data_IF_263254582948
#
_entry.id   IF_263254582948
#
_cell.length_a   1.000
_cell.length_b   1.000
_cell.length_c   1.000
_cell.angle_alpha   90.00
_cell.angle_beta   90.00
_cell.angle_gamma   90.00
#
_symmetry.space_group_name_H-M   'P 1'
#
loop_
_entity.id
_entity.type
_entity.pdbx_description
1 polymer ?
#
# COMPACT_ATOMS: atom_id res chain seq x y z
N UNK A 1 -4.05 -28.41 -5.58
CA UNK A 1 -4.38 -27.56 -4.88
C UNK A 1 -3.41 -26.34 -5.20
N UNK A 2 -4.31 -25.18 -6.40
CA UNK A 2 -3.95 -24.07 -6.61
C UNK A 2 -3.67 -22.45 -5.86
N UNK A 3 -2.58 -22.04 -5.17
CA UNK A 3 -2.46 -20.82 -4.46
C UNK A 3 -2.43 -19.52 -5.00
N UNK A 4 -3.16 -18.54 -4.75
CA UNK A 4 -3.17 -17.37 -5.02
C UNK A 4 -1.67 -16.79 -4.60
N UNK A 5 -1.21 -16.37 -5.97
CA UNK A 5 0.50 -15.37 -5.43
C UNK A 5 0.33 -14.35 -5.62
N UNK A 6 1.43 -13.34 -4.87
CA UNK A 6 1.16 -11.97 -4.48
C UNK A 6 1.78 -11.48 -5.97
N UNK A 7 1.11 -10.44 -6.57
CA UNK A 7 1.65 -10.03 -7.58
C UNK A 7 3.14 -9.27 -8.05
N UNK A 8 3.64 -9.79 -8.76
CA UNK A 8 5.36 -9.45 -8.62
C UNK A 8 5.65 -7.82 -8.27
N UNK A 9 4.25 -7.42 -10.19
CA UNK A 9 4.59 -5.85 -10.13
C UNK A 9 3.91 -5.46 -8.54
N UNK A 10 2.95 -5.49 -8.13
CA UNK A 10 2.29 -4.98 -6.86
C UNK A 10 3.57 -4.37 -5.74
N UNK A 11 4.00 -5.92 -5.61
CA UNK A 11 5.24 -6.28 -4.53
C UNK A 11 6.55 -4.84 -4.98
N UNK A 12 6.91 -5.10 -6.14
CA UNK A 12 7.95 -4.37 -6.43
C UNK A 12 7.77 -3.10 -6.29
N UNK A 13 6.47 -2.72 -6.77
CA UNK A 13 6.03 -0.97 -6.74
C UNK A 13 5.98 -0.61 -5.52
N UNK A 14 5.19 -1.47 -4.78
CA UNK A 14 4.72 -1.16 -3.40
C UNK A 14 6.36 -1.37 -2.50
N UNK A 15 7.30 -1.86 -2.73
CA UNK A 15 8.69 -1.61 -2.44
C UNK A 15 8.80 -0.74 -2.42
N UNK A 16 9.01 -0.14 -3.68
CA UNK A 16 10.01 0.52 -4.42
C UNK A 16 9.83 2.02 -3.78
N UNK A 17 8.20 2.12 -3.72
CA UNK A 17 7.13 3.65 -2.86
C UNK A 17 7.79 3.69 -1.23
N UNK A 18 8.12 2.55 -0.15
CA UNK A 18 7.92 2.36 0.72
C UNK A 18 9.85 2.72 0.82
N UNK A 19 10.28 2.16 0.32
CA UNK A 19 11.81 2.56 0.52
C UNK A 19 12.66 4.12 0.09
N UNK A 20 11.62 4.39 -0.81
CA UNK A 20 11.66 5.58 -1.34
C UNK A 20 11.09 7.20 -0.07
N UNK A 21 10.00 6.71 0.26
CA UNK A 21 9.37 7.14 1.41
C UNK A 21 10.41 7.28 2.39
N UNK A 22 10.99 6.07 3.04
CA UNK A 22 12.25 6.44 4.15
C UNK A 22 13.18 6.76 3.94
N UNK A 23 13.79 6.94 2.48
CA UNK A 23 14.70 7.59 2.19
C UNK A 23 14.55 9.04 2.28
N UNK A 24 13.67 9.57 1.81
CA UNK A 24 13.35 10.88 1.94
C UNK A 24 12.52 11.30 3.72
N UNK A 25 12.40 10.07 4.37
CA UNK A 25 12.16 10.81 5.12
C UNK A 25 13.12 10.71 6.43
N UNK A 26 14.91 10.17 6.03
CA UNK A 26 16.13 9.72 6.40
C UNK A 26 16.26 10.90 6.48
N UNK A 27 16.43 11.56 4.62
CA UNK A 27 16.75 13.10 4.23
C UNK A 27 16.49 14.20 5.32
N UNK A 28 15.08 14.66 5.18
CA UNK A 28 14.27 15.78 5.90
C UNK A 28 14.55 15.10 7.69
N UNK A 29 14.52 13.93 8.08
CA UNK A 29 15.35 14.28 9.48
C UNK A 29 16.79 14.44 9.74
N UNK A 30 17.85 13.69 8.80
CA UNK A 30 18.81 14.41 8.58
C UNK A 30 19.18 16.28 9.02
N UNK A 31 18.46 17.00 7.90
CA UNK A 31 18.57 18.26 7.63
C UNK A 31 17.24 18.56 9.10
N UNK A 32 16.44 18.09 9.56
CA UNK A 32 15.82 19.03 11.08
C UNK A 32 16.60 18.81 11.80
N UNK A 33 17.03 17.38 12.20
CA UNK A 33 17.73 17.19 13.41
C UNK A 33 19.35 17.66 13.74
N UNK A 34 19.95 17.75 12.52
CA UNK A 34 21.45 17.61 12.36
C UNK A 34 22.07 18.77 11.42
N UNK A 35 21.40 18.73 10.35
CA UNK A 35 22.25 20.04 9.17
C UNK A 35 21.71 21.35 9.69
N UNK A 36 20.08 21.32 9.55
CA UNK A 36 19.82 22.97 9.37
C UNK A 36 20.47 23.49 11.39
N UNK A 37 19.76 22.54 12.11
CA UNK A 37 20.78 22.98 13.83
C UNK A 37 22.05 23.43 13.71
N UNK A 38 22.70 22.69 13.09
CA UNK A 38 24.53 22.51 12.79
C UNK A 38 24.49 23.79 11.80
N UNK A 39 24.01 24.53 11.40
CA UNK A 39 24.30 25.39 10.06
C UNK A 39 23.50 26.77 10.69
N UNK A 40 24.39 27.81 10.64
CA UNK A 40 23.99 29.48 11.40
C UNK A 40 23.10 29.62 10.12
N UNK A 41 21.88 30.99 11.13
CA UNK A 41 21.02 30.64 10.78
C UNK A 41 21.22 31.80 9.31
N UNK A 42 22.53 33.12 9.34
CA UNK A 42 22.37 33.33 8.00
C UNK A 42 23.05 32.92 6.97
N UNK A 43 23.73 31.95 7.11
CA UNK A 43 24.17 30.68 6.18
C UNK A 43 23.14 29.95 5.48
N UNK A 44 22.41 29.34 6.34
CA UNK A 44 21.30 28.41 5.80
C UNK A 44 19.94 29.42 5.21
N UNK A 45 19.89 30.73 5.58
CA UNK A 45 19.18 31.48 4.60
C UNK A 45 19.60 31.87 3.21
N UNK A 46 21.06 32.17 3.43
CA UNK A 46 21.97 32.56 1.67
C UNK A 46 21.72 30.84 0.86
N UNK A 47 21.81 29.58 1.56
CA UNK A 47 21.62 28.13 0.95
C UNK A 47 20.18 28.31 0.27
N UNK A 48 19.02 28.73 0.95
CA UNK A 48 17.67 28.29 0.16
C UNK A 48 17.45 29.56 -0.06
N UNK A 49 17.39 30.98 0.51
CA UNK A 49 16.81 31.83 -1.04
C UNK A 49 17.83 31.90 -1.42
N UNK A 50 19.24 31.96 -1.80
CA UNK A 50 20.18 32.14 -2.98
C UNK A 50 20.39 33.84 -2.78
N UNK A 51 20.10 34.29 -1.97
CA UNK A 51 20.40 35.97 -1.75
C UNK A 51 20.62 36.31 -0.34
N UNK A 52 21.17 37.38 0.17
CA UNK A 52 21.72 38.01 1.24
C UNK A 52 19.96 37.92 2.15
N UNK A 53 20.23 38.09 3.17
CA UNK A 53 18.73 38.34 4.22
C UNK A 53 18.65 40.28 4.32
N UNK A 54 17.66 40.62 4.13
CA UNK A 54 16.64 41.95 4.08
C UNK A 54 17.53 42.43 5.58
N UNK A 55 17.70 43.47 5.26
CA UNK A 55 17.74 44.28 7.12
C UNK A 55 16.71 43.72 7.38
N UNK A 56 17.21 43.87 8.55
CA UNK A 56 16.28 43.54 10.23
C UNK A 56 15.56 42.48 10.02
N UNK A 57 15.33 41.51 9.30
CA UNK A 57 15.06 40.36 8.61
C UNK A 57 15.39 39.46 10.35
N UNK A 58 14.53 38.37 10.47
CA UNK A 58 14.72 37.36 11.37
C UNK A 58 15.48 36.66 11.41
N UNK A 59 16.31 36.33 11.34
CA UNK A 59 17.15 34.64 10.53
C UNK A 59 16.65 33.64 11.77
N UNK A 60 16.91 33.64 12.96
CA UNK A 60 16.51 32.67 14.40
C UNK A 60 15.24 32.04 13.94
N UNK A 61 14.23 33.35 13.62
CA UNK A 61 12.56 32.62 13.69
C UNK A 61 12.61 32.07 12.31
N UNK A 62 13.54 32.21 10.97
CA UNK A 62 13.34 31.69 9.78
C UNK A 62 13.93 29.89 10.16
N UNK A 63 15.04 30.18 10.29
CA UNK A 63 16.15 29.04 10.68
C UNK A 63 15.07 28.09 11.74
N UNK A 64 13.95 28.58 12.55
CA UNK A 64 13.29 27.74 13.77
C UNK A 64 12.21 26.94 12.74
N UNK A 65 11.48 28.51 11.72
CA UNK A 65 10.28 27.84 10.80
C UNK A 65 10.89 25.87 9.49
N UNK A 66 11.96 26.44 9.01
CA UNK A 66 12.64 25.88 8.22
C UNK A 66 13.14 24.43 8.76
N UNK A 67 13.60 24.32 10.24
CA UNK A 67 13.39 23.12 11.21
C UNK A 67 12.38 22.60 11.13
N UNK A 68 11.23 23.35 11.70
CA UNK A 68 10.13 22.98 12.40
C UNK A 68 9.12 22.15 10.49
N UNK A 69 9.74 22.75 9.35
CA UNK A 69 9.32 21.99 8.18
C UNK A 69 9.83 20.82 7.93
N UNK A 70 11.23 20.52 8.25
CA UNK A 70 11.88 19.64 7.89
C UNK A 70 11.33 18.40 8.85
N UNK A 71 11.37 18.42 10.05
CA UNK A 71 9.97 17.41 11.24
C UNK A 71 9.09 17.41 11.12
N UNK A 72 8.05 18.31 10.12
CA UNK A 72 6.41 17.83 9.43
C UNK A 72 6.81 16.73 8.27
N UNK A 73 7.56 17.24 7.86
CA UNK A 73 8.08 16.14 6.30
C UNK A 73 8.61 15.35 6.84
N UNK A 74 9.21 14.78 7.83
CA UNK A 74 9.69 13.45 8.46
C UNK A 74 8.79 12.95 8.47
N UNK A 75 7.49 12.77 9.71
CA UNK A 75 6.59 12.54 10.03
C UNK A 75 5.44 12.07 9.00
N UNK A 76 5.61 12.79 8.17
CA UNK A 76 4.48 12.97 6.72
C UNK A 76 5.22 11.33 5.79
N UNK A 77 6.28 11.91 5.71
CA UNK A 77 6.87 10.36 4.86
C UNK A 77 7.31 9.21 5.74
N UNK A 78 7.59 9.61 6.95
CA UNK A 78 7.49 7.99 7.64
C UNK A 78 6.01 7.38 7.77
N UNK A 79 5.30 8.18 7.87
CA UNK A 79 3.65 7.83 7.79
C UNK A 79 2.90 7.29 6.77
N UNK A 80 3.45 7.67 5.65
CA UNK A 80 3.15 7.31 4.35
C UNK A 80 3.96 6.05 4.15
N UNK A 81 4.79 6.06 4.27
CA UNK A 81 6.08 4.63 4.13
C UNK A 81 5.13 3.60 5.04
N UNK A 82 5.12 3.98 6.05
CA UNK A 82 4.17 2.81 7.09
C UNK A 82 2.94 2.56 6.42
N UNK A 83 1.71 2.76 6.22
CA UNK A 83 0.97 2.89 5.41
C UNK A 83 0.78 2.20 4.02
N UNK A 84 1.88 2.71 3.60
CA UNK A 84 2.41 1.61 1.90
C UNK A 84 2.88 0.34 2.19
N UNK A 85 3.51 0.71 3.64
CA UNK A 85 4.37 -0.96 3.77
C UNK A 85 3.42 -2.21 4.73
N UNK A 86 2.48 -1.41 5.41
CA UNK A 86 1.44 -2.00 5.64
C UNK A 86 0.44 -3.14 5.03
N UNK A 87 0.51 -2.06 4.08
CA UNK A 87 -0.50 -2.85 2.38
C UNK A 87 0.02 -4.30 2.09
N UNK A 88 1.27 -3.60 1.77
CA UNK A 88 2.25 -5.10 1.17
C UNK A 88 2.20 -6.04 1.78
N UNK A 89 2.64 -6.03 3.44
CA UNK A 89 2.80 -6.96 4.36
C UNK A 89 1.41 -7.40 4.76
N UNK A 90 0.03 -6.95 4.39
CA UNK A 90 -0.71 -7.45 4.77
C UNK A 90 -1.47 -8.77 3.54
N UNK A 91 -0.77 -8.10 2.44
CA UNK A 91 -1.20 -8.72 0.80
C UNK A 91 -0.10 -9.78 0.93
N UNK A 92 1.25 -9.63 1.74
CA UNK A 92 1.82 -11.08 1.90
C UNK A 92 1.49 -12.10 2.50
N UNK A 93 0.88 -11.30 3.74
CA UNK A 93 0.16 -12.51 4.57
C UNK A 93 -0.87 -13.24 3.86
N UNK A 94 -1.78 -12.58 2.77
CA UNK A 94 -2.89 -13.50 2.60
C UNK A 94 -2.70 -14.56 1.84
N UNK A 95 -3.28 -15.70 2.56
CA UNK A 95 -3.35 -17.00 2.39
C UNK A 95 -4.75 -17.89 1.78
N UNK A 96 -5.08 -17.96 0.39
CA UNK A 96 -6.08 -18.45 -0.03
C UNK A 96 -5.70 -19.12 -1.35
N UNK A 97 -6.18 -20.28 -1.15
CA UNK A 97 -6.08 -21.07 -1.98
C UNK A 97 -7.38 -22.07 -2.57
N UNK A 98 -7.18 -22.63 -3.52
CA UNK A 98 -8.16 -23.53 -4.36
C UNK A 98 -8.17 -25.03 -4.97
N UNK A 99 -8.92 -25.61 -5.02
CA UNK A 99 -9.22 -26.71 -6.11
C UNK A 99 -9.99 -26.71 -6.78
N UNK A 100 -10.87 -27.19 -7.86
CA UNK A 100 -11.71 -27.56 -8.40
C UNK A 100 -13.23 -27.39 -7.64
N UNK A 101 -13.05 -27.75 -6.59
CA UNK A 101 -14.71 -27.98 -5.41
C UNK A 101 -14.73 -27.32 -4.32
N UNK A 102 -13.42 -27.09 -3.88
CA UNK A 102 -12.87 -26.28 -2.53
C UNK A 102 -12.54 -25.15 -2.74
N UNK A 103 -12.52 -24.26 -2.04
CA UNK A 103 -11.25 -22.80 -1.66
C UNK A 103 -10.91 -23.18 0.07
N UNK A 104 -9.61 -22.71 0.47
CA UNK A 104 -9.22 -22.93 1.79
C UNK A 104 -8.77 -21.62 2.09
N UNK A 105 -9.59 -20.80 2.73
CA UNK A 105 -9.27 -19.72 3.64
C UNK A 105 -8.86 -19.93 5.41
N UNK A 106 -8.07 -18.70 5.18
CA UNK A 106 -7.36 -18.98 6.61
C UNK A 106 -7.25 -20.38 7.85
N UNK A 107 -6.73 -21.21 6.23
CA UNK A 107 -6.69 -22.50 7.09
C UNK A 107 -7.78 -23.63 7.18
N UNK A 108 -9.13 -22.89 6.68
CA UNK A 108 -10.31 -24.04 6.69
C UNK A 108 -10.49 -24.16 5.22
N UNK A 109 -10.58 -25.52 5.33
CA UNK A 109 -11.19 -25.92 3.21
C UNK A 109 -13.23 -25.35 3.68
N UNK A 110 -13.78 -24.65 2.62
CA UNK A 110 -14.73 -24.68 1.90
C UNK A 110 -15.33 -25.27 0.98
N UNK A 111 -16.06 -25.97 0.35
CA UNK A 111 -16.54 -26.15 -1.05
C UNK A 111 -16.91 -25.06 -1.38
N UNK A 112 -16.85 -24.95 -3.00
CA UNK A 112 -17.21 -23.75 -3.73
C UNK A 112 -18.57 -23.59 -4.03
N UNK A 113 -19.71 -25.10 -3.93
CA UNK A 113 -20.59 -24.68 -3.93
C UNK A 113 -21.25 -24.62 -2.94
N UNK A 114 -20.88 -23.82 -1.71
CA UNK A 114 -21.57 -23.36 -0.58
C UNK A 114 -21.49 -21.77 -0.91
N UNK A 115 -20.37 -20.86 -1.61
CA UNK A 115 -20.68 -19.99 -1.69
C UNK A 115 -22.12 -19.30 -1.53
N UNK A 116 -22.62 -18.34 -0.99
CA UNK A 116 -23.83 -17.64 -0.88
C UNK A 116 -24.01 -16.34 -1.41
N UNK A 117 -22.92 -15.43 -1.50
CA UNK A 117 -23.19 -14.44 -2.21
C UNK A 117 -21.57 -13.80 -2.63
N UNK A 118 -21.60 -13.69 -4.08
CA UNK A 118 -20.50 -13.03 -4.64
C UNK A 118 -21.04 -11.53 -4.86
N UNK A 119 -19.92 -10.56 -4.54
CA UNK A 119 -20.46 -8.95 -5.03
C UNK A 119 -19.11 -8.95 -5.99
N UNK A 120 -19.19 -8.22 -7.08
CA UNK A 120 -18.69 -8.41 -8.59
C UNK A 120 -19.08 -6.77 -8.84
N UNK A 121 -19.71 -5.50 -8.24
CA UNK A 121 -19.91 -4.62 -8.17
C UNK A 121 -18.21 -3.46 -8.94
N UNK A 122 -17.24 -4.05 -7.86
CA UNK A 122 -15.97 -3.24 -8.59
C UNK A 122 -15.30 -4.41 -9.20
N UNK A 123 -15.71 -5.53 -10.11
CA UNK A 123 -15.09 -6.29 -11.22
C UNK A 123 -14.11 -5.88 -11.80
N UNK A 124 -15.27 -4.97 -12.66
CA UNK A 124 -14.96 -4.64 -13.99
C UNK A 124 -13.96 -3.51 -14.02
N UNK A 125 -14.30 -2.68 -12.84
CA UNK A 125 -13.28 -1.20 -12.73
C UNK A 125 -12.16 -1.41 -12.06
N UNK A 126 -12.30 -2.18 -11.27
CA UNK A 126 -10.99 -2.66 -10.18
C UNK A 126 -10.30 -4.05 -10.25
N UNK A 127 -10.99 -4.66 -10.64
CA UNK A 127 -10.05 -6.28 -10.67
C UNK A 127 -10.60 -6.42 -8.86
N UNK A 128 -12.02 -6.26 -8.06
CA UNK A 128 -11.73 -6.91 -6.66
C UNK A 128 -13.39 -7.25 -6.85
N UNK A 129 -13.67 -8.49 -6.17
CA UNK A 129 -14.48 -9.24 -6.01
C UNK A 129 -14.78 -9.99 -4.47
N UNK A 130 -16.12 -9.48 -4.17
CA UNK A 130 -16.40 -10.50 -2.73
C UNK A 130 -17.39 -11.10 -2.76
N UNK A 131 -16.58 -12.30 -1.74
CA UNK A 131 -17.44 -14.18 -1.83
C UNK A 131 -17.24 -14.65 -0.28
N UNK A 132 -18.49 -14.44 0.33
CA UNK A 132 -18.85 -14.95 1.38
C UNK A 132 -18.19 -13.54 2.23
N UNK A 133 -17.70 -12.89 2.32
CA UNK A 133 -17.21 -10.99 2.76
C UNK A 133 -15.55 -11.40 2.75
N UNK A 134 -15.24 -12.38 2.33
CA UNK A 134 -13.87 -12.17 2.00
C UNK A 134 -13.48 -11.56 0.13
N UNK A 135 -12.46 -10.93 0.84
CA UNK A 135 -12.33 -9.72 -0.54
C UNK A 135 -10.96 -10.02 -0.97
N UNK A 136 -11.43 -10.30 -2.76
CA UNK A 136 -10.10 -10.85 -3.53
C UNK A 136 -9.83 -9.78 -4.83
N UNK A 137 -8.36 -9.48 -4.95
CA UNK A 137 -8.02 -7.93 -5.94
C UNK A 137 -6.98 -8.76 -6.78
N UNK A 138 -7.26 -8.86 -7.87
CA UNK A 138 -6.54 -9.15 -8.79
C UNK A 138 -5.15 -8.52 -9.20
N UNK A 139 -5.52 -7.10 -8.60
CA UNK A 139 -3.92 -6.32 -8.64
C UNK A 139 -3.22 -7.16 -7.94
N UNK A 140 -3.60 -7.35 -6.37
CA UNK A 140 -2.96 -8.14 -5.41
C UNK A 140 -2.00 -9.35 -5.56
N UNK A 141 -3.39 -10.02 -5.98
CA UNK A 141 -2.98 -11.78 -6.23
C UNK A 141 -3.39 -11.93 -7.78
N UNK A 142 -2.16 -13.12 -8.25
CA UNK A 142 -2.57 -13.39 -9.29
C UNK A 142 -3.38 -15.03 -8.81
N UNK A 143 -3.83 -15.27 -10.12
CA UNK A 143 -4.93 -16.44 -10.06
C UNK A 143 -6.59 -16.02 -9.73
N UNK A 144 -7.17 -15.01 -9.14
CA UNK A 144 -8.08 -14.64 -8.97
C UNK A 144 -9.05 -14.49 -9.80
N UNK A 145 -8.82 -14.35 -11.24
CA UNK A 145 -9.48 -14.70 -12.42
C UNK A 145 -9.76 -16.24 -12.63
N UNK A 146 -8.90 -16.95 -12.61
CA UNK A 146 -8.89 -18.27 -12.65
C UNK A 146 -10.06 -19.29 -11.47
N UNK A 147 -9.88 -18.16 -10.37
CA UNK A 147 -10.51 -18.90 -9.43
C UNK A 147 -12.34 -18.48 -9.37
N UNK A 148 -12.71 -17.43 -10.22
CA UNK A 148 -13.85 -17.32 -10.57
C UNK A 148 -14.20 -17.92 -11.49
N UNK A 149 -13.92 -17.89 -12.02
CA UNK A 149 -14.33 -19.15 -13.66
C UNK A 149 -14.33 -20.32 -13.44
N UNK A 150 -13.91 -20.99 -12.04
CA UNK A 150 -14.20 -22.28 -11.44
C UNK A 150 -15.51 -21.86 -10.42
N UNK A 151 -15.48 -20.85 -10.09
CA UNK A 151 -16.77 -20.70 -9.28
C UNK A 151 -18.00 -20.56 -10.65
N UNK A 152 -18.16 -19.33 -11.19
CA UNK A 152 -19.11 -19.76 -12.56
C UNK A 152 -19.39 -21.22 -12.98
N UNK A 153 -18.79 -21.82 -12.95
CA UNK A 153 -19.03 -22.77 -13.83
C UNK A 153 -19.18 -24.04 -12.63
N UNK A 154 -19.42 -24.15 -11.67
CA UNK A 154 -19.49 -24.90 -10.13
C UNK A 154 -21.35 -24.21 -10.03
N UNK A 155 -21.35 -22.61 -10.03
CA UNK A 155 -23.37 -22.29 -10.19
C UNK A 155 -23.99 -22.69 -11.37
N UNK A 156 -23.26 -22.48 -12.76
CA UNK A 156 -24.14 -22.96 -13.59
C UNK A 156 -24.18 -24.57 -13.55
N UNK A 157 -23.94 -25.44 -13.05
CA UNK A 157 -23.92 -26.66 -13.49
C UNK A 157 -24.75 -27.25 -12.24
N UNK A 158 -25.16 -26.50 -10.91
CA UNK A 158 -26.33 -26.10 -10.06
C UNK A 158 -27.54 -25.78 -10.66
N UNK A 159 -27.47 -24.58 -11.62
CA UNK A 159 -28.96 -24.37 -12.23
C UNK A 159 -29.26 -25.34 -13.18
N UNK A 160 -28.54 -26.50 -13.72
CA UNK A 160 -29.03 -26.73 -14.97
C UNK A 160 -29.40 -28.32 -13.89
N UNK A 161 -29.09 -28.83 -13.09
CA UNK A 161 -29.65 -30.23 -11.84
C UNK A 161 -30.73 -29.26 -11.38
N UNK A 162 -31.01 -28.72 -10.64
CA UNK A 162 -32.49 -28.06 -10.41
C UNK A 162 -33.75 -27.61 -11.09
N UNK A 163 -33.73 -28.48 -12.25
CA UNK A 163 -34.72 -28.05 -13.14
C UNK A 163 -35.08 -29.21 -13.69
#
# INVERSE_FOLDING_TARGET
MTRLKLNPEYAKRHLFVTLLMVGLGGWFGYDGFIGYPATPAAELYKSIEKSDPPEGFDLEAFKKQKIGTQYGFTILTFFAAAVVGSRLMRSRRFKFGYTDDSYVYRGRRHPISSIKKIDRSRWEKKGIVKIDGITLDAWHHLGVKEFLAKVDLTQSHRDTEGT
#
